data_IF_083955377706
#
_entry.id   IF_083955377706
#
_cell.length_a   1.000
_cell.length_b   1.000
_cell.length_c   1.000
_cell.angle_alpha   90.00
_cell.angle_beta   90.00
_cell.angle_gamma   90.00
#
_symmetry.space_group_name_H-M   'P 1'
#
loop_
_entity.id
_entity.type
_entity.pdbx_description
1 polymer ?
#
# COMPACT_ATOMS: atom_id res chain seq x y z
N UNK A 1 12.65 24.10 -60.97
CA UNK A 1 11.64 23.83 -59.56
C UNK A 1 12.51 22.11 -58.64
N UNK A 2 13.29 23.04 -57.90
CA UNK A 2 13.99 21.49 -56.97
C UNK A 2 13.13 21.41 -55.65
N UNK A 3 12.80 19.97 -55.89
CA UNK A 3 12.01 19.32 -54.63
C UNK A 3 12.97 19.10 -53.39
N UNK A 4 13.09 19.98 -52.52
CA UNK A 4 13.72 19.98 -50.67
C UNK A 4 13.06 19.17 -49.67
N UNK A 5 14.19 17.51 -49.48
CA UNK A 5 13.70 16.44 -48.93
C UNK A 5 13.93 17.06 -47.38
N UNK A 6 12.78 17.62 -46.16
CA UNK A 6 13.21 17.61 -45.25
C UNK A 6 13.60 16.24 -44.39
N UNK A 7 14.48 16.89 -43.72
CA UNK A 7 14.89 15.66 -42.91
C UNK A 7 13.93 15.07 -41.68
N UNK A 8 13.97 13.54 -41.67
CA UNK A 8 13.44 12.75 -40.39
C UNK A 8 14.52 13.04 -39.10
N UNK A 9 13.77 14.09 -38.34
CA UNK A 9 14.30 13.95 -37.08
C UNK A 9 14.16 12.63 -36.30
N UNK A 10 14.55 11.53 -36.61
CA UNK A 10 14.15 10.24 -35.70
C UNK A 10 15.17 10.85 -34.38
N UNK A 11 14.35 11.54 -33.05
CA UNK A 11 15.19 11.29 -32.01
C UNK A 11 15.46 10.16 -31.62
N UNK A 12 16.49 9.88 -30.81
CA UNK A 12 16.79 8.28 -30.63
C UNK A 12 15.66 7.73 -29.34
N UNK A 13 15.57 6.66 -29.38
CA UNK A 13 14.30 6.34 -28.16
C UNK A 13 14.98 6.25 -27.14
N UNK A 14 16.38 6.04 -27.03
CA UNK A 14 17.08 5.85 -25.86
C UNK A 14 17.13 7.17 -25.08
N UNK A 15 16.72 8.10 -25.76
CA UNK A 15 16.91 9.73 -25.06
C UNK A 15 15.49 9.76 -24.28
N UNK A 16 13.85 9.83 -24.40
CA UNK A 16 12.93 9.60 -24.28
C UNK A 16 12.87 8.83 -23.01
N UNK A 17 13.53 7.80 -23.16
CA UNK A 17 13.70 6.56 -21.87
C UNK A 17 14.50 7.61 -21.30
N UNK A 18 15.61 7.67 -21.20
CA UNK A 18 16.94 7.97 -20.41
C UNK A 18 15.80 9.43 -19.47
N UNK A 19 15.23 10.04 -20.41
CA UNK A 19 14.55 11.61 -19.63
C UNK A 19 13.71 10.82 -18.46
N UNK A 20 12.75 9.89 -18.89
CA UNK A 20 11.96 8.77 -18.02
C UNK A 20 12.44 8.61 -16.68
N UNK A 21 13.46 7.68 -17.05
CA UNK A 21 14.34 7.06 -16.30
C UNK A 21 15.21 8.11 -15.32
N UNK A 22 15.62 9.60 -15.47
CA UNK A 22 15.39 10.60 -14.88
C UNK A 22 14.58 11.03 -13.72
N UNK A 23 13.42 11.27 -14.82
CA UNK A 23 11.93 11.96 -14.05
C UNK A 23 11.85 10.84 -12.92
N UNK A 24 11.89 9.56 -13.37
CA UNK A 24 11.30 8.67 -12.11
C UNK A 24 12.45 8.44 -11.13
N UNK A 25 13.89 8.68 -11.28
CA UNK A 25 14.92 8.42 -10.69
C UNK A 25 14.63 9.93 -9.66
N UNK A 26 14.39 11.01 -9.94
CA UNK A 26 14.12 12.19 -9.32
C UNK A 26 12.79 12.39 -8.44
N UNK A 27 11.64 11.51 -8.79
CA UNK A 27 10.50 11.40 -8.17
C UNK A 27 10.92 10.35 -7.51
N UNK A 28 12.11 9.01 -7.68
CA UNK A 28 12.03 8.03 -6.55
C UNK A 28 13.05 9.08 -5.44
N UNK A 29 14.08 9.84 -5.79
CA UNK A 29 14.82 10.28 -5.03
C UNK A 29 13.88 11.88 -3.96
N UNK A 30 13.06 11.88 -4.78
CA UNK A 30 12.37 12.76 -4.08
C UNK A 30 11.53 12.33 -2.65
N UNK A 31 10.69 11.18 -3.45
CA UNK A 31 10.01 10.21 -2.13
C UNK A 31 10.99 9.59 -1.22
N UNK A 32 11.96 9.08 -1.42
CA UNK A 32 12.94 8.47 -1.14
C UNK A 32 13.59 9.91 0.28
N UNK A 33 14.08 10.73 -0.33
CA UNK A 33 14.28 12.12 0.79
C UNK A 33 13.17 12.71 1.69
N UNK A 34 12.02 12.36 0.95
CA UNK A 34 10.59 12.78 1.63
C UNK A 34 10.66 11.69 2.88
N UNK A 35 10.82 10.79 2.39
CA UNK A 35 10.66 9.35 3.64
C UNK A 35 12.27 9.45 4.47
N UNK A 36 13.05 9.71 3.73
CA UNK A 36 14.24 10.30 4.96
C UNK A 36 14.29 11.03 5.90
N UNK A 37 13.37 12.14 5.16
CA UNK A 37 13.50 13.57 5.84
C UNK A 37 11.99 13.19 7.43
N UNK A 38 11.54 12.54 6.65
CA UNK A 38 10.45 11.42 8.23
C UNK A 38 11.19 10.67 8.74
N UNK A 39 12.08 9.78 7.98
CA UNK A 39 13.42 8.98 9.25
C UNK A 39 14.27 10.13 9.92
N UNK A 40 14.78 10.71 9.49
CA UNK A 40 16.20 11.62 9.76
C UNK A 40 15.77 12.99 10.50
N UNK A 41 14.52 13.57 10.52
CA UNK A 41 14.02 14.57 11.77
C UNK A 41 13.29 14.27 12.97
N UNK A 42 13.16 12.98 12.73
CA UNK A 42 12.27 12.16 13.91
C UNK A 42 13.80 12.33 15.24
N UNK A 43 14.68 13.11 15.84
CA UNK A 43 15.24 13.21 16.86
C UNK A 43 14.05 13.65 17.74
N UNK A 44 13.76 12.25 18.74
CA UNK A 44 12.97 12.48 19.87
C UNK A 44 13.51 13.50 20.79
N UNK A 45 13.58 14.81 20.22
CA UNK A 45 14.14 15.94 21.30
C UNK A 45 12.75 16.04 22.23
N UNK A 46 12.66 15.33 23.55
CA UNK A 46 11.56 15.51 24.71
C UNK A 46 11.47 13.62 25.31
N UNK A 47 11.70 13.95 26.80
CA UNK A 47 11.07 12.80 27.29
C UNK A 47 9.85 12.30 26.92
N UNK A 48 9.14 13.17 26.89
CA UNK A 48 8.07 12.46 26.41
C UNK A 48 7.57 12.20 24.80
N UNK A 49 8.55 12.17 23.97
CA UNK A 49 8.35 11.36 23.00
C UNK A 49 8.78 10.08 22.97
N UNK A 50 9.65 9.83 23.66
CA UNK A 50 10.61 8.90 24.26
C UNK A 50 9.62 7.93 24.71
N UNK A 51 9.07 8.43 25.99
CA UNK A 51 7.70 7.62 26.31
C UNK A 51 6.84 6.97 25.20
N UNK A 52 5.92 8.14 24.94
CA UNK A 52 5.11 8.19 23.88
C UNK A 52 5.38 6.73 22.70
N UNK A 53 6.59 6.66 22.18
CA UNK A 53 7.29 5.77 21.84
C UNK A 53 7.51 4.19 21.76
N UNK A 54 7.48 3.97 23.52
CA UNK A 54 7.81 2.99 23.86
C UNK A 54 7.42 1.70 24.12
N UNK A 55 7.70 0.88 23.66
CA UNK A 55 6.70 -0.47 23.31
C UNK A 55 5.81 -1.05 24.47
N UNK A 56 5.95 -0.45 25.61
CA UNK A 56 5.56 -0.88 26.46
C UNK A 56 4.13 0.12 26.69
N UNK A 57 4.37 1.25 26.38
CA UNK A 57 2.71 2.54 26.04
C UNK A 57 2.09 1.59 24.84
N UNK A 58 2.69 1.46 24.10
CA UNK A 58 1.84 1.06 22.58
C UNK A 58 1.25 -1.05 23.29
N UNK A 59 2.16 -1.36 24.25
CA UNK A 59 1.19 -2.72 24.60
C UNK A 59 0.00 -1.82 25.85
N UNK A 60 0.46 -1.23 26.38
CA UNK A 60 -0.53 -0.47 27.49
C UNK A 60 -1.96 -0.41 26.28
N UNK A 61 -1.82 0.14 25.23
CA UNK A 61 -2.65 0.95 24.22
C UNK A 61 -3.50 -0.34 24.30
N UNK A 62 -2.81 -1.67 23.44
CA UNK A 62 -2.98 -2.46 22.86
C UNK A 62 -4.30 -3.31 23.94
N UNK A 63 -3.96 -3.11 25.39
CA UNK A 63 -4.72 -3.91 26.75
C UNK A 63 -6.16 -3.04 26.90
N UNK A 64 -5.92 -1.62 26.93
CA UNK A 64 -7.20 -1.08 26.98
C UNK A 64 -7.86 -1.07 25.65
N UNK A 65 -7.54 -1.10 24.69
CA UNK A 65 -8.53 -1.67 23.04
C UNK A 65 -8.66 -2.99 24.10
N UNK A 66 -8.47 -4.10 23.89
CA UNK A 66 -9.05 -5.17 24.15
C UNK A 66 -9.94 -5.44 25.29
N UNK A 67 -9.96 -4.66 26.71
CA UNK A 67 -10.61 -4.70 27.26
C UNK A 67 -12.10 -3.78 26.75
N UNK A 68 -11.63 -2.85 26.10
CA UNK A 68 -13.02 -1.63 25.53
C UNK A 68 -13.59 -2.61 24.43
N UNK A 69 -13.06 -3.66 23.83
CA UNK A 69 -13.89 -5.28 23.08
C UNK A 69 -14.63 -5.97 23.61
N UNK A 70 -13.73 -6.60 25.17
CA UNK A 70 -14.47 -7.30 26.24
C UNK A 70 -16.29 -6.69 26.52
N UNK A 71 -15.72 -5.84 27.01
CA UNK A 71 -17.05 -4.80 27.25
C UNK A 71 -17.96 -4.38 26.27
N UNK A 72 -17.67 -4.47 24.90
CA UNK A 72 -18.53 -4.50 24.42
C UNK A 72 -19.17 -5.77 23.34
N UNK A 73 -18.75 -7.15 24.04
CA UNK A 73 -18.93 -8.06 23.87
C UNK A 73 -20.31 -8.42 25.47
N UNK A 74 -19.61 -8.24 26.34
CA UNK A 74 -20.73 -7.83 27.42
C UNK A 74 -22.11 -7.71 26.85
N UNK A 75 -22.01 -6.33 26.27
CA UNK A 75 -23.11 -5.47 25.97
C UNK A 75 -23.99 -6.15 24.99
N UNK A 76 -23.05 -6.99 23.76
CA UNK A 76 -24.39 -7.55 22.65
C UNK A 76 -24.60 -8.70 23.48
N UNK A 77 -24.03 -9.19 24.47
CA UNK A 77 -24.44 -10.67 25.04
C UNK A 77 -25.36 -10.15 26.19
N UNK A 78 -26.55 -8.97 25.77
CA UNK A 78 -26.97 -8.04 26.53
C UNK A 78 -27.24 -8.51 28.25
N UNK A 79 -25.69 -8.59 28.90
CA UNK A 79 -25.77 -8.86 30.20
C UNK A 79 -25.90 -7.78 31.07
N UNK A 80 -27.03 -7.30 31.87
CA UNK A 80 -27.43 -6.66 32.30
C UNK A 80 -26.41 -6.09 33.75
N UNK A 81 -25.66 -5.14 33.43
CA UNK A 81 -25.03 -4.03 34.22
C UNK A 81 -24.46 -3.14 33.22
N UNK A 82 -25.72 -2.30 33.16
CA UNK A 82 -25.54 -1.04 33.02
C UNK A 82 -24.19 -0.05 33.45
N UNK A 83 -24.44 0.36 34.53
CA UNK A 83 -23.43 0.70 35.13
C UNK A 83 -22.13 0.44 35.13
N UNK A 84 -21.87 -0.51 34.78
CA UNK A 84 -20.56 -1.04 34.73
C UNK A 84 -20.10 -0.86 33.11
N UNK A 85 -20.83 -1.32 32.43
CA UNK A 85 -20.79 -1.41 30.98
C UNK A 85 -20.54 0.70 30.73
N UNK A 86 -21.20 1.66 31.70
CA UNK A 86 -21.06 2.59 30.97
C UNK A 86 -20.05 2.70 31.71
N UNK A 87 -19.62 2.79 32.96
CA UNK A 87 -18.50 3.19 33.86
C UNK A 87 -16.81 2.59 32.74
N UNK A 88 -17.23 1.73 32.37
CA UNK A 88 -15.90 1.05 31.40
C UNK A 88 -15.64 1.55 30.16
N UNK A 89 -16.99 2.20 29.79
CA UNK A 89 -16.90 2.45 28.68
C UNK A 89 -16.17 4.16 28.80
N UNK A 90 -16.57 4.82 29.89
CA UNK A 90 -16.02 6.00 30.52
C UNK A 90 -14.26 6.00 30.55
N UNK A 91 -13.74 5.04 31.25
CA UNK A 91 -12.88 4.74 31.41
C UNK A 91 -12.02 4.61 30.58
N UNK A 92 -12.68 3.83 29.16
CA UNK A 92 -11.89 3.55 28.61
C UNK A 92 -11.63 4.92 27.33
N UNK A 93 -12.81 5.79 27.70
CA UNK A 93 -12.73 6.94 26.57
C UNK A 93 -12.06 7.41 27.75
N UNK A 94 -11.45 7.55 28.40
CA UNK A 94 -10.41 8.73 29.80
C UNK A 94 -8.98 8.24 29.12
N UNK A 95 -8.97 7.70 29.23
CA UNK A 95 -7.63 6.49 28.79
C UNK A 95 -6.80 7.03 27.11
N UNK A 96 -8.07 6.72 26.10
CA UNK A 96 -7.58 7.11 24.63
C UNK A 96 -7.58 8.62 24.99
N UNK A 97 -8.58 9.32 25.50
CA UNK A 97 -8.08 10.84 25.59
C UNK A 97 -7.11 11.56 26.45
N UNK A 98 -6.24 10.62 26.97
CA UNK A 98 -4.98 10.83 27.82
C UNK A 98 -4.04 10.68 26.84
N UNK A 99 -3.61 9.12 25.91
CA UNK A 99 -2.87 8.90 25.09
C UNK A 99 -3.27 9.71 24.52
N UNK A 100 -4.33 10.29 23.61
CA UNK A 100 -4.24 11.53 22.46
C UNK A 100 -3.48 12.78 23.07
N UNK A 101 -3.82 12.91 24.12
CA UNK A 101 -3.01 14.61 24.63
C UNK A 101 -1.62 14.36 24.63
N UNK A 102 -1.12 12.99 25.48
CA UNK A 102 0.19 12.62 25.19
C UNK A 102 0.85 12.91 24.07
N UNK A 103 0.51 12.52 22.97
CA UNK A 103 0.76 11.88 21.26
C UNK A 103 0.66 13.25 21.08
N UNK A 104 -0.07 14.39 20.96
CA UNK A 104 -0.36 15.77 20.46
C UNK A 104 0.66 16.56 20.99
N UNK A 105 0.70 16.55 22.59
CA UNK A 105 2.25 17.25 23.17
C UNK A 105 3.22 16.99 23.04
N UNK A 106 3.50 15.74 22.31
CA UNK A 106 4.89 15.08 21.59
C UNK A 106 4.97 15.93 20.51
N UNK A 107 4.30 15.51 19.19
CA UNK A 107 4.29 15.74 18.13
C UNK A 107 3.68 16.92 17.55
N UNK A 108 3.10 17.67 18.44
CA UNK A 108 2.21 19.17 18.25
C UNK A 108 1.35 18.79 17.09
N UNK A 109 1.85 20.26 16.26
CA UNK A 109 1.34 20.47 14.59
C UNK A 109 1.49 19.43 13.41
N UNK A 110 2.39 18.47 13.69
CA UNK A 110 2.66 17.53 13.01
C UNK A 110 1.92 16.21 13.04
N UNK A 111 1.47 16.68 14.16
CA UNK A 111 0.55 15.33 14.62
C UNK A 111 -0.82 15.48 13.58
N UNK A 112 -1.39 16.07 13.04
CA UNK A 112 -2.44 16.64 11.79
C UNK A 112 -2.42 16.23 10.66
N UNK A 113 -1.34 15.47 10.31
CA UNK A 113 -0.67 16.02 8.78
C UNK A 113 -1.07 14.34 8.24
N UNK A 114 -0.84 13.62 9.19
CA UNK A 114 -0.94 12.08 8.82
C UNK A 114 -2.67 11.45 8.48
N UNK A 115 -2.78 11.20 7.54
CA UNK A 115 -4.32 10.60 7.31
C UNK A 115 -4.50 9.56 8.40
N UNK A 116 -3.53 8.78 8.76
CA UNK A 116 -3.34 7.27 10.16
C UNK A 116 -3.45 8.22 11.85
N UNK A 117 -3.29 9.65 11.78
CA UNK A 117 -3.12 10.24 13.02
C UNK A 117 -4.83 11.43 12.72
N UNK A 118 -5.13 11.45 11.98
CA UNK A 118 -6.48 12.43 11.82
C UNK A 118 -7.65 11.28 11.99
N UNK A 119 -7.21 9.93 11.49
CA UNK A 119 -8.46 9.06 11.72
C UNK A 119 -8.42 8.62 13.23
N UNK A 120 -7.41 8.75 13.38
CA UNK A 120 -7.14 8.31 15.37
C UNK A 120 -7.48 9.52 16.25
N UNK A 121 -7.35 10.58 16.20
CA UNK A 121 -8.24 11.76 16.56
C UNK A 121 -9.31 11.80 16.68
N UNK A 122 -10.06 11.76 14.89
CA UNK A 122 -11.20 11.53 15.00
C UNK A 122 -11.96 10.16 15.75
N UNK A 123 -11.53 8.69 15.85
CA UNK A 123 -12.03 7.75 16.85
C UNK A 123 -11.87 8.01 18.19
N UNK A 124 -11.30 8.66 18.81
CA UNK A 124 -10.93 9.52 19.84
C UNK A 124 -12.43 10.37 20.26
N UNK A 125 -12.55 11.31 18.86
CA UNK A 125 -12.58 12.49 19.78
C UNK A 125 -14.55 12.61 19.45
N UNK A 126 -14.87 11.44 18.01
CA UNK A 126 -16.54 11.43 17.96
C UNK A 126 -17.35 10.17 18.36
N UNK A 127 -16.80 8.89 18.69
CA UNK A 127 -17.51 8.12 19.39
C UNK A 127 -17.12 7.91 20.78
N UNK A 128 -16.29 8.57 21.17
CA UNK A 128 -15.97 8.86 22.69
C UNK A 128 -15.97 9.84 23.31
N UNK A 129 -15.20 11.22 22.92
CA UNK A 129 -15.78 12.27 23.73
C UNK A 129 -17.26 12.89 23.39
N UNK A 130 -17.78 13.10 22.27
CA UNK A 130 -18.83 13.16 21.94
C UNK A 130 -19.67 12.26 22.43
N UNK A 131 -19.55 11.13 21.86
CA UNK A 131 -20.75 10.77 22.49
C UNK A 131 -21.34 10.14 23.59
N UNK A 132 -20.05 9.32 24.45
CA UNK A 132 -20.03 8.50 25.37
C UNK A 132 -20.23 9.93 26.77
N UNK A 133 -19.73 11.36 26.83
CA UNK A 133 -19.23 12.54 27.50
C UNK A 133 -20.28 13.71 27.13
N UNK A 134 -20.87 13.95 25.99
CA UNK A 134 -21.68 15.01 26.10
C UNK A 134 -23.31 14.59 25.28
N UNK A 135 -23.06 12.97 24.18
CA UNK A 135 -24.13 13.37 24.18
C UNK A 135 -25.22 12.07 24.78
N UNK A 136 -24.39 11.43 25.36
CA UNK A 136 -25.48 10.88 26.55
C UNK A 136 -25.89 11.19 27.46
N UNK A 137 -25.73 11.97 28.16
CA UNK A 137 -25.54 12.50 29.52
C UNK A 137 -27.11 13.60 29.44
N UNK A 138 -26.68 14.27 28.12
CA UNK A 138 -27.75 15.22 27.88
C UNK A 138 -29.18 14.60 26.75
N UNK A 139 -29.10 13.48 26.31
CA UNK A 139 -29.92 12.34 26.44
C UNK A 139 -30.55 12.73 25.25
N UNK A 140 -30.04 13.18 24.23
CA UNK A 140 -30.07 13.85 22.92
C UNK A 140 -30.58 12.63 22.20
N UNK A 141 -30.62 11.33 22.42
CA UNK A 141 -30.50 10.14 21.05
C UNK A 141 -32.03 10.58 20.74
N UNK A 142 -33.12 10.88 21.15
CA UNK A 142 -34.64 11.29 20.53
C UNK A 142 -34.33 11.94 18.79
N UNK A 143 -33.36 12.63 18.99
CA UNK A 143 -33.84 13.29 17.81
C UNK A 143 -33.06 13.44 16.64
N UNK A 144 -31.65 12.28 16.92
CA UNK A 144 -30.33 12.31 16.21
C UNK A 144 -30.42 10.88 15.89
N UNK A 145 -31.40 10.07 16.09
CA UNK A 145 -31.09 8.38 15.96
C UNK A 145 -30.55 7.90 14.66
N UNK A 146 -30.31 8.18 13.28
CA UNK A 146 -29.48 7.82 12.28
C UNK A 146 -27.69 8.32 12.78
N UNK A 147 -27.25 9.71 13.28
CA UNK A 147 -26.28 9.60 13.79
C UNK A 147 -25.73 9.10 14.86
N UNK A 148 -26.46 8.84 15.84
CA UNK A 148 -26.28 8.03 17.03
C UNK A 148 -26.04 6.49 16.56
N UNK A 149 -26.66 5.73 15.56
CA UNK A 149 -26.60 4.45 15.03
C UNK A 149 -24.86 4.45 14.27
N UNK A 150 -24.59 5.64 13.41
CA UNK A 150 -23.84 6.07 12.63
C UNK A 150 -22.19 5.89 13.64
N UNK A 151 -22.47 6.72 14.58
CA UNK A 151 -21.22 6.30 15.87
C UNK A 151 -21.05 5.51 17.01
N UNK A 152 -22.42 5.33 16.64
CA UNK A 152 -22.25 3.72 18.05
C UNK A 152 -21.09 2.69 16.89
N UNK A 153 -21.71 2.38 15.51
CA UNK A 153 -21.11 1.81 14.89
C UNK A 153 -19.32 2.25 14.50
N UNK A 154 -19.33 3.80 14.47
CA UNK A 154 -17.94 4.03 14.62
C UNK A 154 -17.14 3.86 15.62
N UNK A 155 -17.49 3.79 17.13
CA UNK A 155 -16.96 3.40 17.70
C UNK A 155 -15.65 2.19 17.66
N UNK A 156 -16.57 0.59 16.44
CA UNK A 156 -16.03 -0.22 16.70
C UNK A 156 -14.42 0.26 15.06
N UNK A 157 -14.49 1.39 14.77
CA UNK A 157 -13.46 2.01 14.07
C UNK A 157 -11.86 1.66 15.19
N UNK A 158 -11.87 1.60 16.69
CA UNK A 158 -11.26 1.64 17.85
C UNK A 158 -10.35 -0.18 17.10
N UNK A 159 -10.94 -1.50 16.64
CA UNK A 159 -10.19 -2.06 16.56
C UNK A 159 -8.79 -2.04 15.51
N UNK A 160 -9.35 -0.99 14.34
CA UNK A 160 -8.43 -0.86 13.13
C UNK A 160 -7.11 -0.43 14.02
N UNK A 161 -6.93 0.06 15.45
CA UNK A 161 -6.04 0.82 16.29
C UNK A 161 -5.37 -0.89 16.79
N UNK A 162 -6.29 -1.66 16.75
CA UNK A 162 -5.42 -2.97 17.37
C UNK A 162 -4.39 -3.52 16.59
N UNK A 163 -4.57 -3.46 14.93
CA UNK A 163 -4.36 -4.09 13.92
C UNK A 163 -2.82 -3.40 13.80
N UNK A 164 -2.90 -1.68 13.97
CA UNK A 164 -1.31 -1.24 14.87
C UNK A 164 -0.71 -1.73 15.36
N UNK A 165 -1.42 -1.81 16.96
CA UNK A 165 -0.38 -2.46 17.77
C UNK A 165 0.21 -3.90 17.56
N UNK A 166 -0.14 -4.26 16.47
CA UNK A 166 0.53 -5.76 16.43
C UNK A 166 1.82 -5.58 15.57
N UNK A 167 1.72 -4.75 15.11
CA UNK A 167 3.32 -4.19 14.76
C UNK A 167 4.55 -4.41 15.42
N UNK A 168 4.00 -3.75 16.95
CA UNK A 168 5.08 -4.02 17.80
C UNK A 168 5.56 -5.46 18.69
N UNK A 169 4.37 -6.24 18.69
CA UNK A 169 4.68 -7.21 19.29
C UNK A 169 5.35 -8.05 18.65
N UNK A 170 6.51 -9.32 18.40
CA UNK A 170 6.93 -9.64 18.44
C UNK A 170 6.41 -10.49 17.67
N UNK A 171 5.32 -12.06 18.40
CA UNK A 171 4.35 -12.51 18.10
C UNK A 171 3.64 -12.21 16.63
N UNK A 172 3.37 -11.08 16.51
CA UNK A 172 2.81 -10.71 15.44
C UNK A 172 3.22 -10.08 14.23
N UNK A 173 4.55 -10.11 14.22
CA UNK A 173 5.77 -9.76 13.07
C UNK A 173 5.12 -10.43 11.68
N UNK A 174 4.98 -11.58 11.30
CA UNK A 174 4.50 -12.35 10.20
C UNK A 174 3.49 -11.72 9.70
N UNK A 175 2.18 -11.83 10.92
CA UNK A 175 0.74 -11.45 10.90
C UNK A 175 0.97 -9.72 9.97
N UNK A 176 1.74 -8.86 10.65
CA UNK A 176 1.65 -7.63 10.07
C UNK A 176 2.79 -7.31 9.08
N UNK A 177 3.39 -8.51 8.69
CA UNK A 177 4.54 -8.37 7.09
C UNK A 177 2.82 -8.69 5.91
N UNK A 178 1.89 -9.21 6.38
CA UNK A 178 0.98 -10.18 5.48
C UNK A 178 0.11 -8.58 5.18
N UNK A 179 -0.48 -8.15 6.42
CA UNK A 179 -0.87 -6.93 6.34
C UNK A 179 -0.52 -5.59 5.76
N UNK A 180 0.82 -5.69 5.60
CA UNK A 180 1.40 -4.68 4.79
C UNK A 180 1.61 -4.91 3.62
N UNK A 181 1.94 -5.73 2.95
CA UNK A 181 1.74 -6.29 1.66
C UNK A 181 0.69 -6.20 1.45
N UNK A 182 -0.89 -6.64 2.30
CA UNK A 182 -1.98 -6.77 1.23
C UNK A 182 -2.59 -4.75 1.14
N UNK A 183 -2.35 -3.63 2.37
CA UNK A 183 -1.95 -2.37 2.06
C UNK A 183 -1.40 -2.16 0.77
N UNK A 184 -0.32 -2.37 0.76
CA UNK A 184 0.99 -2.03 -0.71
C UNK A 184 0.41 -2.18 -1.86
N UNK A 185 -0.57 -3.28 -1.87
CA UNK A 185 -1.16 -3.61 -2.79
C UNK A 185 -2.36 -3.37 -2.89
N UNK A 186 -3.47 -2.46 -2.45
CA UNK A 186 -4.68 -1.77 -2.23
C UNK A 186 -5.23 -0.93 -3.33
N UNK A 187 -4.02 -0.41 -3.92
CA UNK A 187 -4.44 0.74 -5.39
C UNK A 187 -4.84 -0.46 -6.41
N UNK A 188 -3.88 -1.89 -6.97
CA UNK A 188 -4.13 -2.65 -7.81
C UNK A 188 -5.37 -3.47 -7.29
N UNK A 189 -5.54 -3.97 -6.20
CA UNK A 189 -6.99 -4.18 -5.75
C UNK A 189 -8.01 -3.77 -6.12
N UNK A 190 -7.76 -2.03 -5.54
CA UNK A 190 -9.40 -1.03 -5.62
C UNK A 190 -9.46 -0.98 -6.78
N UNK A 191 -8.36 -0.69 -7.79
CA UNK A 191 -8.57 -1.02 -9.13
C UNK A 191 -9.62 -2.10 -9.65
N UNK A 192 -9.24 -3.13 -9.60
CA UNK A 192 -9.70 -4.44 -10.20
C UNK A 192 -11.24 -4.51 -9.45
N UNK A 193 -10.87 -4.33 -7.93
CA UNK A 193 -12.52 -4.37 -7.50
C UNK A 193 -13.52 -3.49 -8.10
N UNK A 194 -12.57 -2.29 -8.64
CA UNK A 194 -13.86 -1.44 -9.47
C UNK A 194 -14.12 -1.92 -10.36
N UNK A 195 -13.34 -2.59 -11.47
CA UNK A 195 -13.78 -3.43 -12.61
C UNK A 195 -15.05 -4.41 -12.37
N UNK A 196 -14.76 -5.42 -11.32
CA UNK A 196 -16.04 -6.31 -11.00
C UNK A 196 -17.63 -5.94 -10.82
N UNK A 197 -16.76 -4.40 -9.90
CA UNK A 197 -18.29 -3.25 -9.67
C UNK A 197 -19.05 -2.94 -11.05
N UNK A 198 -18.48 -2.59 -11.87
CA UNK A 198 -18.52 -2.15 -12.64
C UNK A 198 -19.42 -3.10 -13.24
N UNK A 199 -18.33 -4.55 -13.84
CA UNK A 199 -19.36 -5.42 -15.13
C UNK A 199 -20.41 -5.59 -14.35
N UNK A 200 -20.53 -5.65 -12.73
CA UNK A 200 -21.89 -6.08 -12.11
C UNK A 200 -23.36 -4.65 -12.60
N UNK A 201 -22.66 -3.91 -12.64
CA UNK A 201 -23.72 -2.62 -12.70
C UNK A 201 -24.11 -2.71 -14.12
N UNK A 202 -23.08 -2.79 -15.18
CA UNK A 202 -23.83 -3.21 -16.62
C UNK A 202 -24.52 -4.25 -16.78
N UNK A 203 -24.38 -5.33 -16.38
CA UNK A 203 -24.93 -6.05 -16.41
C UNK A 203 -26.54 -6.29 -15.26
N UNK A 204 -26.27 -5.93 -14.20
CA UNK A 204 -27.69 -5.54 -13.67
C UNK A 204 -28.52 -4.47 -14.38
N UNK A 205 -28.03 -3.02 -14.84
CA UNK A 205 -29.08 -2.36 -16.19
C UNK A 205 -29.83 -4.22 -16.65
N UNK A 206 -29.09 -4.40 -17.32
CA UNK A 206 -29.51 -5.55 -18.30
C UNK A 206 -30.89 -6.28 -17.77
N UNK A 207 -30.34 -6.97 -16.50
CA UNK A 207 -31.33 -7.73 -16.16
C UNK A 207 -32.82 -7.23 -15.51
N UNK A 208 -32.62 -6.36 -14.79
CA UNK A 208 -33.62 -5.05 -14.89
C UNK A 208 -34.18 -5.13 -15.82
N UNK A 209 -33.98 -4.77 -17.40
CA UNK A 209 -34.47 -4.92 -18.24
C UNK A 209 -35.30 -6.13 -18.96
N UNK A 210 -34.40 -7.09 -18.47
CA UNK A 210 -34.68 -8.25 -19.66
C UNK A 210 -35.56 -9.36 -18.34
N UNK A 211 -35.52 -9.14 -17.12
CA UNK A 211 -36.27 -9.49 -15.90
C UNK A 211 -37.28 -9.03 -14.79
N UNK A 212 -36.79 -7.79 -14.72
CA UNK A 212 -37.17 -7.18 -13.56
C UNK A 212 -38.41 -6.22 -14.06
N UNK A 213 -38.54 -5.58 -15.38
CA UNK A 213 -39.89 -4.75 -16.13
C UNK A 213 -40.50 -5.93 -16.92
N UNK A 214 -40.40 -7.44 -17.13
CA UNK A 214 -41.30 -8.00 -17.64
C UNK A 214 -42.34 -8.26 -17.40
N UNK A 215 -43.45 -8.42 -17.79
CA UNK A 215 -44.66 -9.29 -17.64
C UNK A 215 -45.07 -10.41 -17.07
N UNK A 216 -44.55 -11.05 -15.78
CA UNK A 216 -44.83 -12.54 -16.01
C UNK A 216 -45.89 -12.77 -15.75
N UNK A 217 -46.86 -13.86 -15.92
CA UNK A 217 -47.77 -14.86 -16.43
C UNK A 217 -48.64 -14.72 -14.49
N UNK A 218 -50.13 -13.88 -14.76
CA UNK A 218 -50.90 -14.21 -13.77
C UNK A 218 -50.57 -15.67 -13.14
N UNK A 219 -50.58 -16.97 -13.58
CA UNK A 219 -50.33 -18.33 -13.35
C UNK A 219 -48.74 -18.66 -12.94
N UNK A 220 -47.75 -17.77 -13.08
CA UNK A 220 -46.75 -17.76 -12.23
C UNK A 220 -46.66 -18.06 -11.21
N UNK A 221 -45.67 -18.95 -11.33
CA UNK A 221 -44.86 -19.21 -9.70
C UNK A 221 -44.80 -18.85 -8.57
N UNK A 222 -45.08 -18.26 -7.38
CA UNK A 222 -44.58 -17.30 -6.29
C UNK A 222 -42.92 -17.34 -6.29
N UNK A 223 -42.39 -18.30 -6.68
CA UNK A 223 -41.05 -18.59 -6.71
C UNK A 223 -40.99 -17.81 -7.88
N UNK A 224 -40.89 -17.97 -8.93
CA UNK A 224 -40.64 -17.31 -10.25
C UNK A 224 -41.02 -15.38 -10.37
N UNK A 225 -41.91 -15.45 -9.25
CA UNK A 225 -42.38 -13.95 -8.99
C UNK A 225 -41.01 -13.49 -7.98
N UNK A 226 -40.61 -14.17 -6.84
CA UNK A 226 -39.82 -13.90 -5.67
C UNK A 226 -37.98 -13.51 -6.67
N UNK A 227 -37.94 -14.68 -7.31
CA UNK A 227 -36.68 -13.90 -8.58
C UNK A 227 -36.37 -12.50 -8.92
N UNK A 228 -38.33 -12.27 -9.64
CA UNK A 228 -38.06 -11.50 -9.89
C UNK A 228 -37.73 -10.46 -9.29
N UNK A 229 -38.45 -10.30 -8.21
CA UNK A 229 -38.47 -9.21 -7.74
C UNK A 229 -36.68 -8.65 -7.47
N UNK A 230 -35.98 -9.67 -7.15
CA UNK A 230 -34.55 -9.41 -6.76
C UNK A 230 -34.02 -9.03 -8.06
N UNK A 231 -34.60 -8.49 -9.32
CA UNK A 231 -34.15 -7.65 -10.50
C UNK A 231 -34.81 -6.37 -10.68
N UNK A 232 -35.99 -5.92 -9.90
CA UNK A 232 -36.50 -4.65 -10.03
C UNK A 232 -36.29 -3.49 -9.80
N UNK A 233 -34.36 -3.47 -8.58
CA UNK A 233 -33.85 -2.68 -8.95
C UNK A 233 -32.31 -2.92 -9.29
N UNK A 234 -31.23 -1.71 -9.64
CA UNK A 234 -30.28 -2.03 -9.73
C UNK A 234 -29.42 -2.80 -8.62
N UNK A 235 -29.46 -2.17 -7.64
CA UNK A 235 -28.69 -2.25 -6.04
C UNK A 235 -29.04 -4.08 -5.73
N UNK A 236 -30.25 -4.00 -5.56
CA UNK A 236 -30.47 -5.80 -5.79
C UNK A 236 -30.58 -6.70 -6.80
N UNK A 237 -30.32 -6.28 -8.16
CA UNK A 237 -29.85 -6.91 -9.23
C UNK A 237 -28.31 -7.07 -9.30
N UNK A 238 -27.68 -6.51 -8.86
CA UNK A 238 -25.87 -5.89 -8.44
C UNK A 238 -25.85 -7.17 -7.15
N UNK A 239 -26.83 -7.36 -6.50
CA UNK A 239 -26.59 -8.27 -5.07
C UNK A 239 -26.65 -9.59 -5.71
N UNK A 240 -27.90 -9.78 -6.45
CA UNK A 240 -28.67 -10.99 -6.87
C UNK A 240 -27.28 -11.23 -7.83
N UNK A 241 -26.99 -10.75 -8.90
CA UNK A 241 -25.65 -11.03 -10.00
C UNK A 241 -24.37 -11.66 -9.17
N UNK A 242 -23.99 -10.80 -7.75
CA UNK A 242 -22.63 -10.96 -6.59
C UNK A 242 -23.00 -12.50 -6.56
N UNK A 243 -23.76 -13.00 -6.28
CA UNK A 243 -24.36 -14.59 -5.89
C UNK A 243 -24.27 -15.44 -6.66
N UNK A 244 -24.70 -15.17 -8.42
CA UNK A 244 -23.87 -15.46 -9.08
C UNK A 244 -22.52 -16.19 -9.38
N UNK A 245 -22.00 -14.92 -9.39
CA UNK A 245 -20.53 -14.74 -9.52
C UNK A 245 -20.01 -15.43 -8.77
N UNK A 246 -20.36 -16.07 -7.53
CA UNK A 246 -19.93 -16.54 -6.27
C UNK A 246 -20.13 -18.35 -6.55
N UNK A 247 -21.37 -18.33 -8.07
CA UNK A 247 -22.08 -19.84 -7.86
C UNK A 247 -22.86 -19.82 -6.50
N UNK A 248 -23.33 -18.94 -5.51
CA UNK A 248 -23.93 -18.98 -4.62
C UNK A 248 -25.73 -19.01 -4.97
N UNK A 249 -26.85 -19.92 -4.47
CA UNK A 249 -27.85 -19.66 -5.13
C UNK A 249 -28.46 -20.13 -6.70
N UNK A 250 -27.75 -19.64 -7.70
CA UNK A 250 -27.47 -19.30 -8.74
C UNK A 250 -28.34 -20.05 -9.68
N UNK A 251 -28.24 -21.30 -9.35
CA UNK A 251 -29.48 -22.47 -10.46
C UNK A 251 -30.79 -22.44 -10.01
N UNK A 252 -31.22 -22.47 -8.54
CA UNK A 252 -32.55 -22.04 -7.73
C UNK A 252 -33.07 -20.61 -8.42
N UNK A 253 -32.44 -19.84 -8.87
CA UNK A 253 -33.26 -18.49 -9.60
C UNK A 253 -33.26 -18.85 -10.55
N UNK A 254 -31.84 -19.40 -11.64
CA UNK A 254 -32.35 -19.65 -12.60
C UNK A 254 -33.22 -20.63 -13.13
N UNK A 255 -33.51 -21.63 -12.61
CA UNK A 255 -34.95 -23.01 -13.13
C UNK A 255 -35.80 -21.95 -12.84
N UNK A 256 -35.83 -20.87 -11.42
CA UNK A 256 -37.87 -20.31 -11.42
C UNK A 256 -37.80 -18.76 -12.46
N UNK A 257 -36.73 -18.85 -12.86
CA UNK A 257 -36.58 -18.00 -14.14
C UNK A 257 -36.82 -18.57 -15.27
N UNK A 258 -36.40 -19.60 -15.59
CA UNK A 258 -36.68 -20.35 -16.79
C UNK A 258 -38.31 -20.74 -17.50
N UNK A 259 -38.72 -20.74 -15.72
CA UNK A 259 -40.56 -21.40 -16.52
C UNK A 259 -41.03 -20.32 -17.31
N UNK A 260 -40.77 -18.91 -16.86
CA UNK A 260 -41.57 -17.53 -17.28
C UNK A 260 -40.96 -17.06 -18.37
N UNK A 261 -39.13 -17.17 -18.53
CA UNK A 261 -38.08 -16.58 -19.62
C UNK A 261 -37.28 -17.63 -20.07
N UNK A 262 -37.56 -18.76 -20.76
CA UNK A 262 -37.05 -19.87 -21.34
C UNK A 262 -35.56 -19.39 -22.25
N UNK A 263 -35.32 -18.46 -22.58
CA UNK A 263 -34.07 -17.94 -23.06
C UNK A 263 -33.21 -17.35 -22.06
N UNK A 264 -33.67 -17.00 -20.99
CA UNK A 264 -32.26 -15.86 -19.91
C UNK A 264 -31.46 -17.31 -19.51
N UNK A 265 -31.57 -18.20 -19.19
CA UNK A 265 -30.91 -19.15 -18.90
C UNK A 265 -29.49 -19.18 -19.99
N UNK A 266 -29.31 -18.59 -20.91
CA UNK A 266 -27.98 -18.19 -21.77
C UNK A 266 -27.60 -16.72 -21.77
N UNK A 267 -27.95 -16.01 -21.35
CA UNK A 267 -28.22 -14.76 -20.59
C UNK A 267 -27.08 -14.25 -19.16
N UNK A 268 -27.56 -15.07 -18.43
CA UNK A 268 -27.33 -15.69 -16.88
C UNK A 268 -25.68 -16.46 -17.04
N UNK A 269 -26.02 -17.76 -17.89
CA UNK A 269 -25.03 -18.41 -18.27
C UNK A 269 -23.36 -17.50 -18.76
N UNK A 270 -23.75 -16.92 -19.23
CA UNK A 270 -22.95 -15.94 -20.63
C UNK A 270 -22.35 -14.74 -19.46
N UNK A 271 -23.25 -14.05 -18.52
CA UNK A 271 -22.58 -13.47 -17.73
C UNK A 271 -22.02 -14.12 -16.56
N UNK A 272 -22.38 -15.26 -15.89
CA UNK A 272 -21.16 -15.68 -14.96
C UNK A 272 -20.23 -16.08 -15.64
N UNK A 273 -20.22 -16.38 -17.08
CA UNK A 273 -18.82 -17.27 -17.67
C UNK A 273 -17.95 -16.18 -18.05
N UNK A 274 -18.45 -14.91 -18.03
CA UNK A 274 -17.26 -13.69 -17.97
C UNK A 274 -17.23 -12.93 -16.63
N UNK A 275 -17.77 -13.47 -16.04
CA UNK A 275 -17.70 -12.74 -14.46
C UNK A 275 -16.64 -13.56 -13.92
N UNK A 276 -16.43 -14.94 -14.64
CA UNK A 276 -15.70 -16.19 -13.76
C UNK A 276 -14.00 -15.38 -14.18
N UNK A 277 -14.35 -15.30 -15.44
CA UNK A 277 -13.24 -14.66 -16.42
C UNK A 277 -12.47 -13.51 -15.53
N UNK A 278 -13.37 -12.38 -15.70
CA UNK A 278 -12.63 -10.97 -14.99
C UNK A 278 -12.45 -11.53 -13.75
N UNK A 279 -13.26 -12.38 -12.66
CA UNK A 279 -12.32 -12.80 -11.14
C UNK A 279 -11.14 -13.57 -11.56
N UNK A 280 -10.44 -14.39 -12.51
CA UNK A 280 -9.71 -14.52 -12.86
C UNK A 280 -8.37 -13.80 -13.32
N UNK A 281 -9.27 -12.91 -14.03
CA UNK A 281 -7.71 -12.15 -14.30
C UNK A 281 -7.40 -11.08 -13.15
N UNK A 282 -8.35 -10.48 -12.58
CA UNK A 282 -8.13 -9.77 -11.24
C UNK A 282 -6.88 -10.95 -10.52
N UNK A 283 -7.69 -12.17 -10.17
CA UNK A 283 -6.38 -12.76 -9.78
C UNK A 283 -5.13 -13.11 -9.77
N UNK A 284 -5.04 -13.35 -11.56
CA UNK A 284 -3.69 -13.34 -11.92
C UNK A 284 -3.33 -12.11 -12.04
N UNK A 285 -3.83 -10.39 -12.14
CA UNK A 285 -3.18 -9.34 -11.93
C UNK A 285 -2.88 -9.69 -10.62
N UNK A 286 -3.45 -9.98 -9.65
CA UNK A 286 -2.49 -9.92 -8.30
C UNK A 286 -1.01 -10.75 -8.00
N UNK A 287 -1.40 -11.46 -8.76
CA UNK A 287 -0.55 -12.73 -8.32
C UNK A 287 0.98 -12.12 -9.59
N UNK A 288 0.87 -11.54 -10.33
CA UNK A 288 1.72 -10.94 -11.32
C UNK A 288 2.14 -9.63 -11.05
N UNK A 289 1.36 -8.82 -10.02
CA UNK A 289 1.92 -7.98 -9.55
C UNK A 289 3.10 -8.37 -7.82
N UNK A 290 2.31 -9.18 -7.65
CA UNK A 290 3.28 -9.52 -6.37
C UNK A 290 4.82 -9.97 -7.03
N UNK A 291 4.42 -11.00 -8.24
CA UNK A 291 6.05 -11.35 -8.60
C UNK A 291 6.86 -9.90 -9.06
N UNK A 292 6.63 -9.04 -9.98
CA UNK A 292 7.18 -8.05 -10.00
C UNK A 292 7.35 -7.53 -8.82
N UNK A 293 6.67 -7.32 -7.64
CA UNK A 293 7.60 -6.66 -6.88
C UNK A 293 8.13 -7.86 -6.04
N UNK A 294 8.53 -8.42 -5.76
CA UNK A 294 9.09 -9.50 -5.43
C UNK A 294 10.34 -9.38 -6.35
N UNK A 295 10.96 -9.63 -7.85
CA UNK A 295 11.76 -9.31 -8.48
C UNK A 295 12.66 -7.77 -8.80
N UNK A 296 11.55 -6.67 -8.64
CA UNK A 296 12.01 -5.80 -8.16
C UNK A 296 12.77 -5.26 -6.79
N UNK A 297 12.17 -6.35 -5.60
CA UNK A 297 12.93 -6.47 -4.52
C UNK A 297 14.49 -6.68 -4.66
N UNK A 298 14.72 -8.08 -5.80
CA UNK A 298 15.84 -8.69 -6.36
C UNK A 298 16.94 -7.78 -7.04
N UNK A 299 16.47 -7.13 -7.59
CA UNK A 299 16.87 -5.95 -8.37
C UNK A 299 17.35 -4.72 -8.00
N UNK A 300 16.92 -4.36 -7.03
CA UNK A 300 17.07 -3.24 -6.28
C UNK A 300 18.96 -4.17 -5.22
N UNK A 301 18.62 -5.05 -4.42
CA UNK A 301 19.59 -5.58 -3.73
C UNK A 301 20.52 -5.67 -4.72
N UNK A 302 20.61 -6.38 -5.60
CA UNK A 302 21.46 -6.44 -6.47
C UNK A 302 22.34 -5.40 -7.30
N UNK A 303 21.31 -4.16 -7.10
CA UNK A 303 22.01 -3.09 -7.65
C UNK A 303 23.01 -2.27 -6.19
N UNK A 304 22.44 -2.28 -5.39
CA UNK A 304 23.02 -2.39 -3.75
C UNK A 304 24.48 -3.07 -3.84
N UNK A 305 24.46 -4.44 -4.06
CA UNK A 305 25.86 -5.62 -4.40
C UNK A 305 26.58 -4.94 -5.16
N UNK A 306 26.47 -4.48 -6.24
CA UNK A 306 26.85 -3.94 -7.63
C UNK A 306 27.98 -2.36 -6.77
N UNK A 307 27.10 -1.65 -6.60
CA UNK A 307 27.56 -0.27 -6.02
C UNK A 307 28.40 -0.40 -4.97
N UNK A 308 28.35 -1.48 -3.97
CA UNK A 308 28.81 -1.45 -2.91
C UNK A 308 30.68 -2.18 -3.53
N UNK A 309 30.19 -3.02 -4.68
CA UNK A 309 31.38 -3.61 -4.94
C UNK A 309 32.56 -2.82 -5.47
N UNK A 310 32.11 -1.74 -6.76
CA UNK A 310 32.61 -1.06 -6.99
C UNK A 310 32.96 0.05 -6.52
N UNK A 311 32.37 0.72 -4.92
CA UNK A 311 32.76 1.39 -4.72
C UNK A 311 34.09 0.84 -3.39
N UNK A 312 34.25 -0.58 -3.67
CA UNK A 312 35.46 -1.22 -2.90
C UNK A 312 36.73 -1.22 -3.91
N UNK A 313 36.16 -1.62 -5.06
CA UNK A 313 37.47 -1.51 -6.48
C UNK A 313 37.70 -0.07 -6.46
N UNK A 314 36.98 1.13 -6.48
CA UNK A 314 37.77 2.50 -6.45
C UNK A 314 38.62 2.70 -4.88
N UNK A 315 38.00 2.34 -4.19
CA UNK A 315 38.64 2.28 -2.94
C UNK A 315 40.02 1.92 -2.82
N UNK A 316 40.12 0.10 -3.54
CA UNK A 316 41.33 -0.27 -3.50
C UNK A 316 42.58 0.64 -4.44
N UNK A 317 41.87 0.76 -5.85
CA UNK A 317 42.58 1.52 -6.94
C UNK A 317 42.58 2.95 -5.81
N UNK A 318 42.17 4.11 -5.69
CA UNK A 318 42.52 5.21 -5.33
C UNK A 318 43.66 4.93 -3.80
N UNK A 319 43.61 3.84 -3.24
CA UNK A 319 44.75 2.94 -1.90
C UNK A 319 46.08 2.86 -2.92
N UNK A 320 45.74 2.26 -3.99
CA UNK A 320 46.97 1.94 -4.58
C UNK A 320 47.95 3.06 -5.73
N UNK A 321 47.05 4.18 -6.09
CA UNK A 321 47.29 5.12 -6.25
C UNK A 321 48.02 6.15 -5.68
N UNK A 322 47.38 6.33 -4.35
CA UNK A 322 48.37 6.71 -2.93
C UNK A 322 49.71 5.61 -3.03
N UNK A 323 49.67 4.59 -2.87
CA UNK A 323 51.21 4.29 -2.86
C UNK A 323 52.10 4.47 -3.80
N UNK A 324 51.22 4.67 -5.16
CA UNK A 324 52.46 4.85 -6.59
C UNK A 324 53.03 6.83 -5.87
N UNK A 325 52.36 7.21 -5.70
CA UNK A 325 51.83 8.62 -5.53
C UNK A 325 53.71 8.98 -4.30
N UNK A 326 54.47 9.21 -4.70
CA UNK A 326 56.15 8.82 -3.84
C UNK A 326 56.06 10.60 -3.50
N UNK A 327 55.29 11.59 -4.27
CA UNK A 327 55.68 12.84 -4.09
C UNK A 327 54.70 13.81 -3.30
N UNK A 328 53.98 13.08 -3.00
CA UNK A 328 52.40 13.41 -2.34
C UNK A 328 51.57 14.35 -2.83
N UNK A 329 51.98 14.62 -3.84
CA UNK A 329 51.42 15.84 -4.65
C UNK A 329 49.93 15.56 -4.78
N UNK A 330 49.31 14.35 -4.67
CA UNK A 330 48.07 14.01 -4.92
C UNK A 330 47.89 13.24 -6.30
N UNK A 331 48.44 13.33 -7.36
CA UNK A 331 48.78 13.26 -8.79
C UNK A 331 49.73 12.83 -9.30
N UNK A 332 49.50 11.13 -9.85
CA UNK A 332 50.13 9.95 -10.30
C UNK A 332 50.80 10.19 -11.59
N UNK A 333 52.37 10.87 -11.48
CA UNK A 333 52.89 11.19 -12.86
C UNK A 333 53.43 10.00 -13.90
N UNK A 334 53.67 10.08 -14.97
CA UNK A 334 53.82 9.18 -16.02
C UNK A 334 54.97 8.34 -15.17
N UNK A 335 56.34 8.95 -14.56
CA UNK A 335 57.03 8.93 -14.14
C UNK A 335 57.05 7.48 -13.18
N UNK A 336 56.34 8.13 -12.20
CA UNK A 336 56.31 7.41 -11.34
C UNK A 336 55.40 6.10 -11.54
N UNK A 337 54.13 6.04 -12.43
CA UNK A 337 53.51 5.32 -12.74
C UNK A 337 54.18 3.87 -13.32
N UNK A 338 55.50 4.66 -14.21
CA UNK A 338 56.55 3.20 -14.68
C UNK A 338 57.64 2.28 -14.37
N UNK A 339 57.72 3.07 -13.20
CA UNK A 339 58.33 2.83 -11.82
C UNK A 339 57.39 2.06 -11.03
N UNK A 340 56.24 2.09 -10.89
CA UNK A 340 55.52 1.23 -9.99
C UNK A 340 55.33 0.02 -10.84
N UNK A 341 55.19 0.20 -12.42
CA UNK A 341 54.75 -0.93 -13.31
C UNK A 341 55.99 -1.81 -13.62
N UNK A 342 57.06 -1.71 -12.79
CA UNK A 342 58.11 -2.55 -12.78
C UNK A 342 58.23 -3.71 -11.28
N UNK A 343 57.19 -2.90 -10.75
CA UNK A 343 57.26 -3.77 -9.05
C UNK A 343 56.05 -4.74 -9.34
N UNK A 344 56.26 -6.11 -9.15
CA UNK A 344 55.72 -7.10 -9.34
C UNK A 344 54.47 -7.31 -8.21
N UNK A 345 54.59 -6.60 -7.58
CA UNK A 345 53.41 -6.69 -6.48
C UNK A 345 52.30 -5.44 -6.68
N UNK A 346 52.65 -4.30 -7.31
CA UNK A 346 52.02 -3.67 -7.40
C UNK A 346 51.05 -3.85 -8.82
N UNK A 347 51.85 -4.12 -10.03
CA UNK A 347 51.26 -5.48 -11.44
C UNK A 347 50.43 -6.01 -10.72
N UNK A 348 50.86 -6.91 -10.11
CA UNK A 348 49.45 -8.17 -9.45
C UNK A 348 48.69 -7.79 -8.98
N UNK A 349 48.53 -6.70 -8.19
CA UNK A 349 47.58 -6.05 -7.65
C UNK A 349 46.59 -5.15 -8.93
N UNK A 350 47.09 -4.41 -10.01
CA UNK A 350 45.97 -4.45 -11.06
C UNK A 350 45.86 -5.76 -11.73
N UNK A 351 46.36 -6.63 -11.96
CA UNK A 351 46.16 -7.67 -12.73
C UNK A 351 44.50 -8.13 -11.22
N UNK A 352 44.99 -8.47 -10.68
CA UNK A 352 43.82 -8.96 -9.21
C UNK A 352 42.30 -7.61 -9.90
N UNK A 353 42.52 -6.76 -10.29
CA UNK A 353 40.91 -5.56 -10.52
C UNK A 353 41.03 -5.65 -11.54
N UNK A 354 40.86 -7.02 -12.46
CA UNK A 354 40.74 -7.13 -13.79
C UNK A 354 41.39 -6.19 -15.11
N UNK A 355 42.60 -5.42 -14.68
CA UNK A 355 43.33 -5.08 -15.86
C UNK A 355 43.99 -5.71 -16.02
N UNK A 356 44.18 -6.02 -17.85
CA UNK A 356 44.99 -6.92 -18.37
C UNK A 356 46.62 -5.94 -18.15
N UNK A 357 47.47 -6.22 -18.51
CA UNK A 357 48.53 -5.97 -18.73
C UNK A 357 48.80 -5.03 -19.90
N UNK A 358 48.33 -5.27 -21.17
CA UNK A 358 48.03 -4.13 -22.27
C UNK A 358 47.23 -3.09 -22.07
N UNK A 359 45.86 -3.31 -21.36
CA UNK A 359 45.02 -2.19 -20.95
C UNK A 359 45.79 -1.17 -19.80
N UNK A 360 46.55 -1.04 -18.76
CA UNK A 360 47.19 -1.07 -18.09
C UNK A 360 48.15 0.57 -18.96
N UNK A 361 48.71 -0.26 -19.76
CA UNK A 361 49.51 0.34 -20.69
C UNK A 361 48.44 1.42 -21.31
N UNK A 362 47.69 1.33 -21.91
CA UNK A 362 46.67 2.10 -22.65
C UNK A 362 45.88 3.10 -21.54
N UNK A 363 46.26 3.05 -20.55
CA UNK A 363 45.35 4.13 -19.37
C UNK A 363 46.67 5.23 -19.55
N UNK A 364 47.84 4.98 -20.22
CA UNK A 364 48.87 6.14 -20.51
C UNK A 364 48.58 7.34 -21.38
N UNK A 365 47.50 7.02 -22.42
CA UNK A 365 46.63 7.67 -23.34
C UNK A 365 45.61 8.19 -22.41
N UNK A 366 44.82 8.10 -21.68
CA UNK A 366 44.19 8.62 -21.17
C UNK A 366 44.35 10.19 -20.20
N UNK A 367 45.40 9.79 -19.57
CA UNK A 367 45.83 10.59 -18.66
C UNK A 367 46.61 12.14 -19.31
N UNK A 368 46.14 12.02 -20.50
CA UNK A 368 46.47 13.63 -21.54
C UNK A 368 45.04 14.14 -21.42
N UNK A 369 44.00 13.30 -21.23
CA UNK A 369 42.44 13.95 -21.49
C UNK A 369 41.76 14.58 -20.23
N UNK A 370 42.52 14.63 -19.38
CA UNK A 370 42.34 15.09 -17.77
C UNK A 370 42.74 16.51 -17.55
N UNK A 371 43.57 16.47 -18.16
CA UNK A 371 44.23 17.68 -17.71
C UNK A 371 43.52 19.57 -18.37
N UNK A 372 42.35 19.09 -18.76
CA UNK A 372 41.33 20.02 -19.24
C UNK A 372 40.16 20.36 -19.38
N UNK A 373 39.50 19.60 -17.98
CA UNK A 373 38.22 20.28 -17.63
C UNK A 373 38.17 20.72 -15.83
N UNK A 374 38.65 21.41 -15.57
CA UNK A 374 38.37 22.12 -14.62
C UNK A 374 36.94 23.73 -15.02
#
# INVERSE_FOLDING_TARGET
MGSEKKPSTVAPANVEVQVALEESAKDAKSASCASKIIEEEAQPKGHLVVFVCSDEFEIACGCAICYSVFVICLQTDAVDAPFFIQFSESLVTAFFLLEWILRVAAFGRKWFKGFQTLLDTFIVWCPGVVVVWIMQPLNIEENMSDLFKFFRIARMLRFVQLVRTFKHVAAFEDLWKLVRGLVSSGGTLLSAMSLIVFNLYVFAIFCCELIGFQEFSAEASDAAKEAQQRFKGISQSMLTLTRFMHGDDSQGIMDDLVEELPYIWIFLWLFTALSSFVLLNLVTAVIVQQAMDMSKGDEKELAIIRKREQDREMKELAEMFREIDEDGSGIVSIAEFEEALKDETILGKFMMLGLKKDQAMELRIAGHWWRGRT
#
